data_IF_282707539814
#
_entry.id   IF_282707539814
#
_cell.length_a   1.000
_cell.length_b   1.000
_cell.length_c   1.000
_cell.angle_alpha   90.00
_cell.angle_beta   90.00
_cell.angle_gamma   90.00
#
_symmetry.space_group_name_H-M   'P 1'
#
loop_
_entity.id
_entity.type
_entity.pdbx_description
1 polymer ?
#
# COMPACT_ATOMS: atom_id res chain seq x y z
N UNK A 1 -19.37 7.65 -4.81
CA UNK A 1 -18.95 5.92 -4.79
C UNK A 1 -18.05 6.23 -4.37
N UNK A 2 -17.18 5.36 -3.70
CA UNK A 2 -16.33 5.58 -3.20
C UNK A 2 -15.00 4.68 -4.63
N UNK A 3 -14.04 5.01 -4.60
CA UNK A 3 -12.94 4.83 -5.94
C UNK A 3 -12.41 3.26 -5.24
N UNK A 4 -12.85 2.23 -6.46
CA UNK A 4 -12.44 1.11 -6.27
C UNK A 4 -11.00 0.85 -5.64
N UNK A 5 -10.21 1.82 -6.13
CA UNK A 5 -8.65 1.66 -5.59
C UNK A 5 -8.73 2.20 -3.54
N UNK A 6 -9.78 2.55 -3.32
CA UNK A 6 -9.60 3.45 -1.86
C UNK A 6 -9.22 2.75 -0.70
N UNK A 7 -9.61 1.31 -0.75
CA UNK A 7 -8.84 -0.08 0.23
C UNK A 7 -7.31 0.16 -0.19
N UNK A 8 -6.97 0.49 -1.39
CA UNK A 8 -5.38 -0.14 -1.88
C UNK A 8 -4.57 1.28 -1.44
N UNK A 9 -5.26 2.60 -1.76
CA UNK A 9 -4.72 3.56 -0.91
C UNK A 9 -3.88 3.55 -0.34
N UNK A 10 -5.16 3.41 1.02
CA UNK A 10 -5.61 3.69 2.75
C UNK A 10 -3.95 2.64 2.83
N UNK A 11 -4.19 1.18 2.19
CA UNK A 11 -2.95 0.31 2.45
C UNK A 11 -1.72 1.00 2.26
N UNK A 12 -1.46 1.45 1.40
CA UNK A 12 -0.53 1.67 1.04
C UNK A 12 0.31 3.01 1.63
N UNK A 13 -0.87 3.72 2.51
CA UNK A 13 -0.74 4.97 2.90
C UNK A 13 0.23 4.72 4.37
N UNK A 14 -0.76 3.64 4.58
CA UNK A 14 -0.44 3.04 6.15
C UNK A 14 0.70 2.24 6.23
N UNK A 15 1.19 1.37 4.85
CA UNK A 15 2.52 1.13 4.90
C UNK A 15 3.50 2.13 5.22
N UNK A 16 3.13 2.89 4.22
CA UNK A 16 4.50 4.56 4.46
C UNK A 16 4.62 5.12 5.91
N UNK A 17 3.48 5.02 6.27
CA UNK A 17 3.52 5.69 7.58
C UNK A 17 4.11 4.86 8.56
N UNK A 18 4.19 3.74 8.67
CA UNK A 18 4.53 2.43 9.81
C UNK A 18 6.01 2.35 9.63
N UNK A 19 6.69 2.94 8.50
CA UNK A 19 8.21 2.73 8.21
C UNK A 19 9.04 4.14 8.38
N UNK A 20 8.09 4.87 8.04
CA UNK A 20 8.60 6.44 8.72
C UNK A 20 8.45 6.52 10.14
N UNK A 21 7.23 5.78 10.91
CA UNK A 21 7.45 5.72 12.21
C UNK A 21 8.57 5.51 12.92
N UNK A 22 9.72 6.00 13.27
CA UNK A 22 10.46 5.94 13.96
C UNK A 22 10.53 5.63 15.19
N UNK A 23 9.76 6.54 16.11
CA UNK A 23 9.41 6.30 17.16
C UNK A 23 9.16 5.11 17.80
N UNK A 24 7.80 4.42 16.86
CA UNK A 24 7.41 3.36 17.13
C UNK A 24 8.13 2.07 16.68
N UNK A 25 9.05 1.76 16.05
CA UNK A 25 10.03 1.13 15.83
C UNK A 25 11.51 0.82 16.94
N UNK A 26 11.64 2.14 17.82
CA UNK A 26 12.84 2.14 18.29
C UNK A 26 11.94 2.14 20.03
N UNK A 27 11.21 2.10 20.30
CA UNK A 27 10.35 1.88 21.62
C UNK A 27 9.55 0.30 21.26
N UNK A 28 9.20 0.04 20.16
CA UNK A 28 8.68 -1.67 20.36
C UNK A 28 8.77 -2.12 18.44
N UNK A 29 9.82 -2.89 18.63
CA UNK A 29 10.61 -3.27 17.17
C UNK A 29 10.34 -4.37 16.79
N UNK A 30 9.52 -5.35 17.63
CA UNK A 30 8.67 -6.41 17.69
C UNK A 30 7.46 -6.58 17.16
N UNK A 31 6.25 -5.73 17.91
CA UNK A 31 5.22 -4.83 17.23
C UNK A 31 4.90 -4.24 16.16
N UNK A 32 6.39 -3.01 15.86
CA UNK A 32 6.32 -2.46 14.58
C UNK A 32 7.09 -3.71 13.68
N UNK A 33 7.62 -5.12 13.60
CA UNK A 33 7.58 -5.89 12.73
C UNK A 33 6.35 -7.03 12.66
N UNK A 34 5.66 -7.30 13.55
CA UNK A 34 4.31 -7.20 13.02
C UNK A 34 3.41 -6.47 12.35
N UNK A 35 2.99 -4.99 13.07
CA UNK A 35 2.30 -4.09 11.95
C UNK A 35 2.93 -4.41 10.32
N UNK A 36 4.46 -4.14 10.06
CA UNK A 36 4.80 -4.12 8.77
C UNK A 36 4.75 -5.16 8.12
N UNK A 37 4.56 -6.50 8.92
CA UNK A 37 3.83 -7.80 8.22
C UNK A 37 2.29 -7.60 7.94
N UNK A 38 1.93 -7.57 8.64
CA UNK A 38 0.26 -7.24 8.39
C UNK A 38 -0.42 -6.37 7.25
N UNK A 39 0.21 -5.40 7.41
CA UNK A 39 -0.12 -4.27 6.29
C UNK A 39 0.47 -4.84 4.76
N UNK A 40 1.60 -5.81 4.75
CA UNK A 40 2.46 -5.93 3.62
C UNK A 40 1.41 -7.00 3.16
N UNK A 41 0.96 -8.40 4.30
CA UNK A 41 -0.12 -9.28 3.16
C UNK A 41 -1.53 -8.86 2.97
N UNK A 42 -1.79 -7.80 3.54
CA UNK A 42 -3.02 -6.82 3.05
C UNK A 42 -3.13 -6.38 2.06
N UNK A 43 -1.80 -5.90 1.63
CA UNK A 43 -1.57 -4.82 -0.07
C UNK A 43 -1.09 -6.09 -0.71
N UNK A 44 -0.66 -7.06 -0.23
CA UNK A 44 -0.83 -8.56 -1.47
C UNK A 44 -2.11 -9.00 -1.43
N UNK A 45 -2.74 -9.34 -0.62
CA UNK A 45 -4.00 -9.63 -0.93
C UNK A 45 -5.20 -8.21 -1.47
N UNK A 46 -4.85 -7.86 -1.07
CA UNK A 46 -5.47 -6.21 -1.91
C UNK A 46 -5.43 -6.23 -3.71
N UNK A 47 -3.88 -6.26 -3.63
CA UNK A 47 -3.22 -6.74 -5.36
C UNK A 47 -3.80 -7.94 -5.86
N UNK A 48 -4.03 -9.36 -5.46
CA UNK A 48 -4.08 -10.30 -6.06
C UNK A 48 -6.20 -10.07 -6.05
N UNK A 49 -6.56 -9.41 -5.20
CA UNK A 49 -8.01 -9.19 -5.52
C UNK A 49 -8.58 -7.71 -6.74
N UNK A 50 -7.54 -7.63 -7.27
CA UNK A 50 -7.84 -6.31 -8.25
C UNK A 50 -6.63 -6.53 -9.09
N UNK A 51 -5.93 -7.79 -9.60
CA UNK A 51 -5.44 -8.23 -11.15
C UNK A 51 -6.48 -8.57 -11.92
N UNK A 52 -6.19 -7.54 -12.63
CA UNK A 52 -7.00 -7.54 -13.88
C UNK A 52 -7.42 -6.61 -14.11
N UNK A 53 -8.21 -5.68 -12.99
CA UNK A 53 -8.90 -4.46 -12.79
C UNK A 53 -7.91 -3.06 -12.86
N UNK A 54 -6.16 -3.47 -12.65
CA UNK A 54 -5.23 -2.43 -12.56
C UNK A 54 -4.83 -2.01 -14.03
N UNK A 55 -4.42 -0.73 -14.29
CA UNK A 55 -3.08 -0.92 -15.22
C UNK A 55 -2.09 -1.19 -15.04
N UNK A 56 -1.14 -1.67 -16.11
CA UNK A 56 -0.36 -2.16 -16.15
C UNK A 56 0.90 -1.05 -15.99
N UNK A 57 0.98 0.10 -15.59
CA UNK A 57 1.47 0.75 -14.75
C UNK A 57 1.54 0.27 -13.48
N UNK A 58 0.39 0.50 -12.83
CA UNK A 58 0.41 0.00 -11.41
C UNK A 58 0.52 -1.30 -11.35
N UNK A 59 0.39 -2.68 -11.99
CA UNK A 59 0.83 -3.43 -11.93
C UNK A 59 2.07 -3.54 -11.47
N UNK A 60 2.70 -3.11 -11.82
CA UNK A 60 4.41 -2.75 -12.43
C UNK A 60 4.73 -2.37 -11.20
N UNK A 61 4.15 -1.45 -10.65
CA UNK A 61 4.71 -0.92 -9.14
C UNK A 61 3.98 -1.94 -7.75
N UNK A 62 2.78 -2.55 -8.01
CA UNK A 62 3.00 -3.36 -7.01
C UNK A 62 3.77 -4.68 -7.03
N UNK A 63 4.03 -5.07 -8.32
CA UNK A 63 5.05 -6.52 -8.43
C UNK A 63 6.47 -6.01 -8.01
N UNK A 64 6.58 -4.65 -8.32
CA UNK A 64 8.37 -4.47 -7.57
C UNK A 64 8.31 -4.42 -6.60
N UNK A 65 6.61 -4.23 -5.37
CA UNK A 65 6.91 -3.12 -4.31
C UNK A 65 7.29 -1.87 -4.11
N UNK A 66 7.30 -1.11 -4.87
CA UNK A 66 7.11 0.14 -5.42
C UNK A 66 6.00 1.21 -4.38
N UNK A 67 5.56 1.13 -3.16
CA UNK A 67 4.62 1.48 -2.89
C UNK A 67 4.15 2.84 -2.87
N UNK A 68 5.37 3.50 -2.88
CA UNK A 68 5.21 4.84 -2.69
C UNK A 68 4.91 5.26 -3.88
N UNK A 69 5.11 4.29 -5.19
CA UNK A 69 5.35 5.00 -6.57
C UNK A 69 3.39 4.60 -6.88
N UNK A 70 3.10 4.01 -6.10
CA UNK A 70 1.91 3.16 -6.73
C UNK A 70 0.68 4.19 -5.72
N UNK A 71 1.04 4.55 -4.56
CA UNK A 71 0.50 5.79 -4.00
C UNK A 71 0.26 6.76 -4.78
N UNK A 72 1.37 7.71 -5.18
CA UNK A 72 1.39 8.73 -6.34
C UNK A 72 0.33 8.61 -7.47
N UNK A 73 0.59 7.53 -7.77
CA UNK A 73 -0.08 6.98 -9.00
C UNK A 73 -1.61 7.30 -8.98
N UNK A 74 -2.23 6.50 -8.03
CA UNK A 74 -2.93 6.36 -7.34
C UNK A 74 -4.03 7.80 -7.16
N UNK A 75 -2.86 8.39 -6.37
CA UNK A 75 -3.81 9.87 -5.93
C UNK A 75 -3.48 10.94 -7.10
N UNK A 76 -3.54 10.48 -8.14
CA UNK A 76 -2.88 11.83 -9.48
C UNK A 76 -4.30 11.12 -10.23
N UNK A 77 -4.18 9.26 -10.43
CA UNK A 77 -5.44 9.32 -11.14
C UNK A 77 -6.60 9.78 -10.33
N UNK A 78 -7.19 10.66 -10.53
CA UNK A 78 -8.63 11.35 -9.84
C UNK A 78 -9.75 10.37 -11.08
N UNK A 79 -10.81 10.01 -10.59
CA UNK A 79 -11.53 9.53 -11.53
C UNK A 79 -12.28 11.16 -12.20
N UNK A 80 -12.45 11.52 -13.39
CA UNK A 80 -13.07 12.31 -13.65
C UNK A 80 -14.53 11.99 -13.69
#
# INVERSE_FOLDING_TARGET
MPDQFDKLKYLLRKRIEIIANHEFRDNDPDAHLIALKEISESIEKQHRDLRGDVSPQLEHFLDNRSYNKALKFLEKVKPN
#
